data_IF_620132253635
#
_entry.id   IF_620132253635
#
_cell.length_a   1.000
_cell.length_b   1.000
_cell.length_c   1.000
_cell.angle_alpha   90.00
_cell.angle_beta   90.00
_cell.angle_gamma   90.00
#
_symmetry.space_group_name_H-M   'P 1'
#
loop_
_entity.id
_entity.type
_entity.pdbx_description
1 polymer ?
#
# COMPACT_ATOMS: atom_id res chain seq x y z
N UNK A 1 -4.45 -20.53 -1.26
CA UNK A 1 -3.37 -19.21 -0.71
C UNK A 1 -5.14 -19.03 0.37
N UNK A 2 -5.13 -18.47 1.32
CA UNK A 2 -6.08 -17.60 1.94
C UNK A 2 -6.82 -16.49 1.85
N UNK A 3 -7.66 -16.46 1.14
CA UNK A 3 -8.47 -15.35 0.37
C UNK A 3 -8.26 -14.28 1.20
N UNK A 4 -8.61 -12.73 1.22
CA UNK A 4 -8.63 -11.69 1.67
C UNK A 4 -10.31 -11.62 2.08
N UNK A 5 -10.11 -10.95 3.12
CA UNK A 5 -11.69 -10.35 3.64
C UNK A 5 -11.67 -9.00 2.84
N UNK A 6 -13.15 -9.07 2.68
CA UNK A 6 -13.24 -7.57 2.32
C UNK A 6 -12.43 -6.56 2.98
N UNK A 7 -12.68 -6.66 4.07
CA UNK A 7 -11.70 -5.21 4.66
C UNK A 7 -10.35 -5.39 4.32
N UNK A 8 -9.49 -6.15 4.32
CA UNK A 8 -8.25 -6.04 4.11
C UNK A 8 -8.21 -6.18 2.12
N UNK A 9 -8.57 -6.26 1.78
CA UNK A 9 -9.31 -5.86 0.19
C UNK A 9 -9.27 -4.17 0.11
N UNK A 10 -9.81 -3.32 0.99
CA UNK A 10 -10.14 -1.99 1.31
C UNK A 10 -8.76 -1.15 1.69
N UNK A 11 -8.15 -2.17 2.95
CA UNK A 11 -6.55 -1.86 3.19
C UNK A 11 -5.25 -2.07 2.03
N UNK A 12 -5.62 -3.26 1.92
CA UNK A 12 -4.50 -3.26 0.24
C UNK A 12 -4.81 -2.19 -0.59
N UNK A 13 -6.32 -1.61 -1.19
CA UNK A 13 -6.49 -0.35 -2.15
C UNK A 13 -6.27 0.33 -1.68
N UNK A 14 -6.38 0.83 -0.08
CA UNK A 14 -5.79 2.22 0.36
C UNK A 14 -4.16 2.11 0.12
N UNK A 15 -3.27 1.24 0.49
CA UNK A 15 -1.91 1.19 0.19
C UNK A 15 -1.73 1.67 -1.44
N UNK A 16 -2.42 1.38 -2.03
CA UNK A 16 -2.10 1.37 -3.63
C UNK A 16 -2.08 3.10 -3.99
N UNK A 17 -3.37 3.65 -2.80
CA UNK A 17 -3.61 5.14 -3.21
C UNK A 17 -2.58 5.90 -2.76
N UNK A 18 -2.20 5.44 -1.39
CA UNK A 18 -0.85 5.97 -0.44
C UNK A 18 0.75 6.06 -1.63
N UNK A 19 0.70 4.91 -2.48
CA UNK A 19 2.20 4.77 -3.69
C UNK A 19 2.12 5.89 -4.61
N UNK A 20 0.51 5.89 -4.86
CA UNK A 20 -0.04 7.16 -6.17
C UNK A 20 0.33 7.79 -5.63
N UNK A 21 -0.16 8.64 -4.46
CA UNK A 21 0.16 9.75 -4.05
C UNK A 21 1.71 9.85 -3.72
N UNK A 22 2.41 9.11 -2.95
CA UNK A 22 4.17 9.61 -3.32
C UNK A 22 4.52 9.52 -4.36
N UNK A 23 4.65 8.71 -5.21
CA UNK A 23 5.15 8.73 -6.53
C UNK A 23 4.55 9.64 -7.41
N UNK A 24 3.68 10.74 -7.20
CA UNK A 24 3.28 12.32 -7.92
C UNK A 24 4.49 13.46 -7.25
N UNK A 25 4.42 13.12 -5.98
CA UNK A 25 4.96 14.31 -4.83
C UNK A 25 6.61 13.79 -4.96
N UNK A 26 7.17 12.25 -5.25
CA UNK A 26 8.46 11.54 -5.13
C UNK A 26 8.84 10.99 -5.78
N UNK A 27 8.69 11.59 -7.78
CA UNK A 27 8.69 10.77 -8.37
C UNK A 27 9.55 9.98 -8.70
N UNK A 28 10.80 9.69 -8.19
CA UNK A 28 12.14 8.66 -7.94
C UNK A 28 11.55 8.26 -6.35
N UNK A 29 10.84 8.06 -5.75
CA UNK A 29 10.87 7.61 -4.83
C UNK A 29 9.86 5.84 -5.42
N UNK A 30 11.15 4.87 -4.86
CA UNK A 30 11.04 2.97 -5.65
C UNK A 30 9.89 2.86 -4.21
N UNK A 31 8.77 1.91 -5.20
CA UNK A 31 7.82 1.01 -4.36
C UNK A 31 8.67 -0.52 -4.02
N UNK A 32 8.19 -0.79 -2.52
CA UNK A 32 8.31 -2.17 -2.43
C UNK A 32 7.20 -2.78 -2.10
N UNK A 33 7.04 -3.12 -1.12
CA UNK A 33 5.57 -4.01 -0.52
C UNK A 33 4.59 -2.77 0.25
N UNK A 34 3.34 -3.27 0.07
CA UNK A 34 2.46 -2.38 0.43
C UNK A 34 1.20 -3.38 0.92
N UNK A 35 1.11 -4.21 1.77
CA UNK A 35 0.29 -5.24 2.53
C UNK A 35 -0.87 -4.86 3.46
N UNK A 36 -2.11 -5.37 3.57
CA UNK A 36 -2.95 -4.73 5.07
C UNK A 36 -2.32 -5.24 6.15
N UNK A 37 -2.53 -4.77 7.09
CA UNK A 37 -2.65 -5.00 8.40
C UNK A 37 -3.73 -5.58 9.49
N UNK A 38 -3.51 -5.76 10.25
CA UNK A 38 -4.71 -6.18 11.16
C UNK A 38 -5.56 -4.55 11.27
N UNK A 39 -4.91 -3.90 11.48
CA UNK A 39 -5.43 -2.67 11.95
C UNK A 39 -5.49 -1.45 10.62
N UNK A 40 -4.82 -1.69 9.85
CA UNK A 40 -4.59 -0.47 8.56
C UNK A 40 -3.62 -1.18 7.09
N UNK A 41 -2.64 -0.16 6.96
CA UNK A 41 -1.85 -0.67 6.10
C UNK A 41 -1.07 -0.02 6.36
N UNK A 42 0.44 -0.47 5.66
CA UNK A 42 1.55 0.52 5.53
C UNK A 42 2.05 0.44 4.06
N UNK A 43 3.27 1.29 3.53
CA UNK A 43 4.01 0.61 2.25
C UNK A 43 5.49 1.44 2.43
N UNK A 44 6.21 0.17 2.08
CA UNK A 44 7.82 0.74 1.92
C UNK A 44 7.85 0.99 0.95
N UNK A 45 8.92 2.27 1.11
CA UNK A 45 10.17 2.92 0.30
C UNK A 45 11.31 3.17 0.11
N UNK A 46 11.61 2.92 -0.96
CA UNK A 46 13.24 3.30 -1.10
C UNK A 46 13.19 4.79 -1.38
N UNK A 47 13.74 6.35 -0.76
CA UNK A 47 13.85 7.02 -1.32
C UNK A 47 15.44 8.08 -1.64
#
# INVERSE_FOLDING_TARGET
>A
MKEMTPLEELRHSSAHVLATAVLRLFPEAKLDIGPPTETGFYYDFDL
#
